data_IF_854177109790
#
_entry.id   IF_854177109790
#
_cell.length_a   1.000
_cell.length_b   1.000
_cell.length_c   1.000
_cell.angle_alpha   90.00
_cell.angle_beta   90.00
_cell.angle_gamma   90.00
#
_symmetry.space_group_name_H-M   'P 1'
#
loop_
_entity.id
_entity.type
_entity.pdbx_description
1 polymer ?
#
# COMPACT_ATOMS: atom_id res chain seq x y z
N UNK A 1 -56.80 -29.91 -34.38
CA UNK A 1 -55.84 -29.94 -35.24
C UNK A 1 -54.56 -29.26 -35.12
N UNK A 2 -53.30 -29.30 -34.19
CA UNK A 2 -52.09 -29.37 -34.89
C UNK A 2 -51.71 -28.89 -35.95
N UNK A 3 -50.44 -28.03 -35.79
CA UNK A 3 -49.15 -27.94 -35.32
C UNK A 3 -48.22 -26.46 -35.66
N UNK A 4 -47.27 -26.46 -34.92
CA UNK A 4 -46.40 -25.85 -35.53
C UNK A 4 -46.72 -23.98 -35.33
N UNK A 5 -45.80 -23.13 -34.89
CA UNK A 5 -44.74 -23.00 -34.59
C UNK A 5 -43.83 -22.61 -33.32
N UNK A 6 -42.76 -22.69 -32.86
CA UNK A 6 -42.17 -22.48 -31.70
C UNK A 6 -40.49 -21.29 -32.37
N UNK A 7 -41.12 -20.45 -31.70
CA UNK A 7 -39.86 -18.80 -31.77
C UNK A 7 -39.59 -18.27 -30.76
N UNK A 8 -38.91 -19.05 -29.56
CA UNK A 8 -37.67 -18.73 -29.50
C UNK A 8 -37.17 -17.29 -28.90
N UNK A 9 -36.93 -17.23 -27.87
CA UNK A 9 -35.59 -16.45 -27.22
C UNK A 9 -35.90 -14.79 -27.37
N UNK A 10 -36.29 -14.53 -26.28
CA UNK A 10 -35.28 -14.63 -24.65
C UNK A 10 -33.64 -13.70 -26.01
N UNK A 11 -34.08 -12.24 -25.66
CA UNK A 11 -33.14 -11.62 -26.27
C UNK A 11 -33.27 -10.15 -25.29
N UNK A 12 -32.53 -10.30 -24.14
CA UNK A 12 -32.03 -9.84 -23.35
C UNK A 12 -31.12 -10.23 -22.04
N UNK A 13 -29.84 -9.15 -22.87
CA UNK A 13 -28.44 -9.76 -21.61
C UNK A 13 -26.95 -10.31 -22.62
N UNK A 14 -26.63 -9.19 -23.20
CA UNK A 14 -25.05 -8.89 -23.52
C UNK A 14 -24.39 -7.52 -23.63
N UNK A 15 -24.52 -6.75 -22.46
CA UNK A 15 -23.32 -5.93 -22.12
C UNK A 15 -22.21 -6.73 -22.33
N UNK A 16 -21.64 -6.89 -23.63
CA UNK A 16 -20.36 -7.08 -23.51
C UNK A 16 -19.75 -6.17 -22.90
N UNK A 17 -18.83 -6.34 -21.40
CA UNK A 17 -18.07 -5.74 -20.38
C UNK A 17 -16.79 -6.19 -21.13
N UNK A 18 -16.47 -5.51 -22.10
CA UNK A 18 -14.92 -4.82 -22.80
C UNK A 18 -14.51 -4.42 -21.42
N UNK A 19 -13.74 -5.50 -21.04
CA UNK A 19 -13.12 -5.40 -20.09
C UNK A 19 -11.41 -4.50 -20.87
N UNK A 20 -11.65 -3.34 -21.16
CA UNK A 20 -10.50 -2.64 -21.21
C UNK A 20 -9.81 -2.29 -20.12
N UNK A 21 -8.66 -3.24 -20.67
CA UNK A 21 -7.36 -3.52 -20.35
C UNK A 21 -6.38 -2.07 -20.93
N UNK A 22 -6.99 -0.79 -20.26
CA UNK A 22 -6.06 0.09 -20.68
C UNK A 22 -4.62 -0.01 -19.69
N UNK A 23 -3.70 -0.37 -20.40
CA UNK A 23 -2.50 -0.46 -19.20
C UNK A 23 -2.27 1.14 -18.80
N UNK A 24 -2.15 1.39 -17.45
CA UNK A 24 -1.91 2.32 -17.03
C UNK A 24 -1.16 2.93 -17.36
N UNK A 25 -0.83 3.57 -18.13
CA UNK A 25 0.22 4.49 -19.00
C UNK A 25 0.92 5.36 -17.84
N UNK A 26 1.58 4.98 -16.82
CA UNK A 26 2.61 5.45 -15.80
C UNK A 26 2.53 6.94 -15.75
N UNK A 27 1.37 7.90 -15.77
CA UNK A 27 1.46 9.14 -15.31
C UNK A 27 2.60 8.59 -14.09
N UNK A 28 3.57 9.87 -13.96
CA UNK A 28 4.83 10.24 -13.06
C UNK A 28 3.62 11.50 -12.58
N UNK A 29 3.30 10.53 -11.48
CA UNK A 29 2.57 11.37 -10.57
C UNK A 29 3.91 12.17 -10.26
N UNK A 30 3.80 13.53 -10.37
CA UNK A 30 4.79 14.55 -9.52
C UNK A 30 4.83 14.51 -7.78
N UNK A 31 5.71 13.95 -7.08
CA UNK A 31 5.69 14.12 -5.74
C UNK A 31 5.11 15.67 -5.64
N UNK A 32 3.54 15.50 -4.84
CA UNK A 32 3.00 16.77 -4.11
C UNK A 32 4.10 17.47 -3.20
N UNK A 33 4.26 19.36 -3.73
CA UNK A 33 5.20 19.69 -2.86
C UNK A 33 5.02 19.76 -1.52
N UNK A 34 5.92 18.96 -0.98
CA UNK A 34 5.73 19.26 0.58
C UNK A 34 5.77 17.20 0.66
N UNK A 35 6.08 16.10 -0.38
CA UNK A 35 5.99 15.08 0.08
C UNK A 35 7.25 14.88 -0.04
N UNK A 36 8.38 15.31 1.49
CA UNK A 36 9.21 14.40 1.60
C UNK A 36 9.53 13.31 1.96
N UNK A 37 9.91 12.27 1.02
CA UNK A 37 9.78 10.99 0.89
C UNK A 37 9.69 10.32 2.23
N UNK A 38 8.62 10.16 2.83
CA UNK A 38 8.45 9.21 4.41
C UNK A 38 9.08 8.11 3.88
N UNK A 39 9.76 8.13 4.75
CA UNK A 39 10.75 6.62 5.24
C UNK A 39 9.98 6.37 5.92
N UNK A 40 9.70 4.99 6.28
CA UNK A 40 9.06 4.41 6.92
C UNK A 40 10.05 3.50 7.76
N UNK A 41 10.84 3.82 9.24
CA UNK A 41 11.77 3.38 9.80
C UNK A 41 10.76 1.73 10.32
N UNK A 42 11.35 0.98 10.73
CA UNK A 42 10.55 -0.32 11.14
C UNK A 42 11.94 -1.34 11.48
N UNK A 43 11.23 -2.29 12.06
CA UNK A 43 11.83 -3.49 12.48
C UNK A 43 12.24 -4.23 11.52
N UNK A 44 11.26 -4.31 10.77
CA UNK A 44 11.08 -5.11 9.10
C UNK A 44 11.91 -4.21 7.86
N UNK A 45 12.47 -4.76 6.96
CA UNK A 45 12.82 -3.68 5.76
C UNK A 45 12.92 -5.12 4.78
N UNK A 46 12.14 -4.88 3.39
CA UNK A 46 12.22 -5.80 2.21
C UNK A 46 13.64 -5.34 1.72
N UNK A 47 14.49 -6.68 0.83
CA UNK A 47 15.04 -6.39 0.31
C UNK A 47 14.70 -6.77 -1.25
N UNK A 48 15.92 -6.25 -2.31
CA UNK A 48 15.40 -5.73 -3.89
C UNK A 48 15.62 -7.70 -4.21
N UNK A 49 15.87 -8.85 -3.45
CA UNK A 49 15.46 -10.19 -4.02
C UNK A 49 14.35 -10.77 -3.06
N UNK A 50 13.35 -10.07 -2.31
CA UNK A 50 11.61 -9.98 -1.84
C UNK A 50 12.18 -10.97 -0.46
N UNK A 51 13.66 -11.02 0.09
CA UNK A 51 13.85 -11.53 1.69
C UNK A 51 13.66 -10.44 2.04
N UNK A 52 12.98 -10.77 3.81
CA UNK A 52 12.53 -9.85 4.56
C UNK A 52 14.01 -9.87 5.35
N UNK A 53 13.94 -8.45 6.04
CA UNK A 53 15.51 -8.50 6.82
C UNK A 53 14.71 -7.88 8.10
N UNK A 54 14.71 -8.40 8.99
CA UNK A 54 14.41 -8.30 10.57
C UNK A 54 15.52 -7.50 11.70
N UNK A 55 14.97 -6.58 11.85
CA UNK A 55 16.49 -6.27 12.74
C UNK A 55 15.43 -5.56 14.26
N UNK A 56 16.15 -5.90 14.89
CA UNK A 56 15.51 -5.35 16.52
C UNK A 56 15.64 -4.10 16.73
N UNK A 57 14.88 -2.81 16.66
CA UNK A 57 14.48 -1.84 17.28
C UNK A 57 13.38 -1.43 18.08
N UNK A 58 14.03 -0.67 19.05
CA UNK A 58 12.75 -0.02 20.02
C UNK A 58 11.71 0.81 19.23
N UNK A 59 10.32 0.93 20.01
CA UNK A 59 9.36 1.73 18.96
C UNK A 59 9.71 2.67 19.81
N UNK A 60 9.30 3.93 18.92
CA UNK A 60 9.13 5.70 19.49
C UNK A 60 8.43 6.08 20.13
N UNK A 61 9.12 6.78 21.37
CA UNK A 61 8.50 7.17 22.25
C UNK A 61 7.35 8.00 22.35
N UNK A 62 6.80 8.38 21.14
CA UNK A 62 6.15 9.12 20.41
C UNK A 62 4.36 8.30 21.39
N UNK A 63 3.33 9.18 20.71
CA UNK A 63 1.66 8.67 20.86
C UNK A 63 1.36 7.87 19.33
N UNK A 64 0.72 6.35 20.16
CA UNK A 64 0.27 5.81 18.98
C UNK A 64 -0.81 6.52 18.24
N UNK A 65 -0.70 6.93 16.77
CA UNK A 65 -1.72 7.44 16.24
C UNK A 65 -2.42 6.44 15.57
N UNK A 66 -2.27 4.86 14.76
CA UNK A 66 -2.92 4.60 14.20
C UNK A 66 -2.16 3.03 13.91
N UNK A 67 -2.75 1.71 14.37
CA UNK A 67 -1.98 0.79 13.45
C UNK A 67 -3.37 0.23 12.02
N UNK A 68 -2.73 0.11 11.22
CA UNK A 68 -2.81 -0.65 10.09
C UNK A 68 -2.39 -2.20 9.31
N UNK A 69 -2.98 -2.82 8.97
CA UNK A 69 -2.81 -4.11 8.82
C UNK A 69 -3.01 -4.66 7.14
N UNK A 70 -2.24 -4.95 6.14
CA UNK A 70 -2.69 -5.65 5.13
C UNK A 70 -1.65 -6.75 4.99
N UNK A 71 -2.73 -7.75 4.20
CA UNK A 71 -2.08 -8.97 3.70
C UNK A 71 -2.40 -9.58 2.28
N UNK A 72 -1.63 -10.62 1.95
CA UNK A 72 -1.09 -10.85 0.53
C UNK A 72 -1.02 -9.96 -0.48
N UNK A 73 0.16 -8.66 0.30
CA UNK A 73 0.73 -7.19 -0.93
C UNK A 73 1.58 -8.12 -1.44
N UNK A 74 1.91 -7.86 -2.78
CA UNK A 74 3.33 -7.97 -3.78
C UNK A 74 4.29 -7.20 -3.46
N UNK A 75 5.35 -7.62 -3.52
CA UNK A 75 6.53 -7.09 -3.19
C UNK A 75 6.91 -5.26 -3.33
N UNK A 76 6.14 -4.86 -4.64
CA UNK A 76 6.07 -3.70 -4.74
C UNK A 76 5.17 -3.01 -4.43
N UNK A 77 4.14 -3.54 -4.21
CA UNK A 77 3.13 -2.70 -3.27
C UNK A 77 3.28 -2.38 -1.66
N UNK A 78 3.94 -3.04 -0.97
CA UNK A 78 4.58 -2.62 0.33
C UNK A 78 4.90 -1.37 0.77
N UNK A 79 5.70 -0.95 0.06
CA UNK A 79 6.42 0.29 0.84
C UNK A 79 5.05 1.31 0.21
N UNK A 80 4.18 1.11 -1.53
CA UNK A 80 3.59 2.49 -1.53
C UNK A 80 2.43 2.64 -0.82
N UNK A 81 1.94 1.43 -0.34
CA UNK A 81 0.50 1.04 0.97
C UNK A 81 0.96 1.48 2.19
N UNK A 82 2.36 1.51 2.24
CA UNK A 82 2.37 1.43 3.73
C UNK A 82 2.71 3.28 4.07
N UNK A 83 3.31 3.97 2.45
CA UNK A 83 3.10 5.41 2.51
C UNK A 83 1.83 6.27 2.56
N UNK A 84 1.00 5.27 1.92
CA UNK A 84 -0.31 6.08 1.73
C UNK A 84 -0.74 6.02 3.09
N UNK A 85 -0.97 4.60 4.11
CA UNK A 85 -1.08 4.64 5.21
C UNK A 85 -0.47 5.60 6.46
N UNK A 86 0.03 6.10 6.39
CA UNK A 86 1.26 7.18 6.78
C UNK A 86 0.72 8.47 6.52
N UNK A 87 0.51 8.97 5.30
CA UNK A 87 0.24 10.05 4.63
C UNK A 87 -1.40 10.04 5.48
N UNK A 88 -1.96 9.16 5.29
CA UNK A 88 -3.68 9.57 5.78
C UNK A 88 -3.54 9.29 7.45
N UNK A 89 -2.94 9.00 8.00
CA UNK A 89 -2.76 8.83 9.49
C UNK A 89 -2.06 10.56 10.14
N UNK A 90 -1.62 11.09 9.00
CA UNK A 90 -0.94 12.72 9.58
C UNK A 90 -2.15 13.55 9.24
N UNK A 91 -2.56 13.11 8.27
CA UNK A 91 -3.94 14.00 7.82
C UNK A 91 -5.04 13.67 8.82
N UNK A 92 -5.41 13.24 9.43
CA UNK A 92 -6.74 12.44 10.40
C UNK A 92 -6.42 13.19 11.66
N UNK A 93 -5.04 13.41 12.05
CA UNK A 93 -3.96 13.95 13.10
C UNK A 93 -4.01 15.28 13.22
N UNK A 94 -4.39 16.07 11.76
CA UNK A 94 -4.04 17.37 12.04
C UNK A 94 -2.89 17.40 11.77
N UNK A 95 -1.55 16.58 11.72
CA UNK A 95 -0.33 16.69 11.23
C UNK A 95 0.36 17.15 9.94
N UNK A 96 1.40 17.42 10.18
CA UNK A 96 2.29 17.60 9.01
C UNK A 96 3.08 15.99 8.84
N UNK A 97 3.22 15.52 7.43
CA UNK A 97 4.03 13.99 7.43
C UNK A 97 4.98 13.96 7.77
N UNK A 98 5.79 15.05 8.54
CA UNK A 98 7.06 14.97 8.80
C UNK A 98 7.35 15.48 10.28
N UNK A 99 5.91 15.44 11.05
CA UNK A 99 5.29 15.32 12.29
C UNK A 99 4.86 13.38 12.89
N UNK A 100 4.97 12.70 11.85
CA UNK A 100 4.68 11.23 12.38
C UNK A 100 5.83 10.70 11.98
N UNK A 101 5.86 9.27 12.57
CA UNK A 101 7.07 8.03 12.16
C UNK A 101 5.97 6.85 12.09
N UNK A 102 6.18 5.97 10.69
CA UNK A 102 5.47 4.42 10.54
C UNK A 102 6.49 3.30 11.33
N UNK A 103 6.29 2.36 12.04
CA UNK A 103 6.92 1.44 12.72
C UNK A 103 6.33 0.05 11.89
N UNK A 104 7.35 -0.23 10.64
CA UNK A 104 7.02 -1.44 9.70
C UNK A 104 6.85 -2.66 9.98
N UNK A 105 6.34 -3.94 10.51
CA UNK A 105 6.75 -5.09 10.23
C UNK A 105 5.89 -6.00 8.98
N UNK A 106 6.90 -6.57 8.52
CA UNK A 106 6.81 -7.66 7.73
C UNK A 106 6.72 -8.97 7.81
N UNK A 107 5.66 -9.95 7.00
CA UNK A 107 5.78 -11.14 7.27
C UNK A 107 6.01 -11.82 5.91
N UNK A 108 6.60 -12.79 5.87
CA UNK A 108 6.91 -13.56 4.18
C UNK A 108 8.32 -13.48 3.76
N UNK A 109 8.95 -14.09 2.40
CA UNK A 109 7.43 -14.42 1.55
C UNK A 109 6.69 -15.13 1.81
N UNK A 110 5.63 -15.59 1.65
CA UNK A 110 4.67 -16.76 1.67
C UNK A 110 4.05 -16.68 0.44
N UNK A 111 4.06 -18.35 -0.47
CA UNK A 111 3.64 -18.38 -1.19
C UNK A 111 2.29 -18.63 -1.73
N UNK A 112 1.39 -17.61 -2.71
CA UNK A 112 -0.38 -17.74 -2.45
C UNK A 112 -0.14 -18.60 -3.77
N UNK A 113 -1.07 -19.45 -3.85
CA UNK A 113 -1.63 -19.99 -5.68
C UNK A 113 -2.82 -18.80 -6.04
N UNK A 114 -2.67 -18.45 -7.15
CA UNK A 114 -3.27 -17.48 -7.94
C UNK A 114 -4.04 -18.63 -8.46
N UNK A 115 -3.86 -19.53 -9.37
CA UNK A 115 -4.67 -20.76 -10.36
C UNK A 115 -3.53 -21.54 -10.17
N UNK A 116 -4.05 -22.88 -10.85
CA UNK A 116 -3.22 -24.43 -10.24
C UNK A 116 -2.01 -24.64 -10.79
N UNK A 117 -1.73 -23.57 -11.72
CA UNK A 117 0.05 -23.32 -12.02
C UNK A 117 0.94 -22.40 -11.72
N UNK A 118 0.17 -21.08 -11.42
CA UNK A 118 0.59 -19.72 -10.60
C UNK A 118 0.83 -19.66 -9.39
N UNK A 119 2.05 -19.48 -8.90
CA UNK A 119 1.89 -19.06 -7.48
C UNK A 119 2.85 -17.92 -7.50
N UNK A 120 2.27 -16.89 -6.64
CA UNK A 120 2.49 -15.40 -6.09
C UNK A 120 3.54 -15.44 -4.64
N UNK A 121 4.19 -15.00 -4.46
CA UNK A 121 5.24 -14.52 -3.70
C UNK A 121 4.32 -13.21 -2.98
N UNK A 122 3.91 -13.54 -1.74
CA UNK A 122 2.89 -12.30 -1.13
C UNK A 122 3.48 -12.20 0.11
N UNK A 123 3.31 -11.15 1.13
CA UNK A 123 3.89 -10.73 1.73
C UNK A 123 2.68 -9.78 3.02
N UNK A 124 2.59 -10.45 4.38
CA UNK A 124 1.57 -9.62 4.99
C UNK A 124 2.12 -8.49 6.09
N UNK A 125 1.37 -7.41 6.31
CA UNK A 125 2.56 -6.47 6.74
C UNK A 125 1.07 -5.68 7.52
N UNK A 126 1.90 -5.45 8.70
CA UNK A 126 2.02 -4.89 9.79
C UNK A 126 2.21 -3.31 9.89
N UNK A 127 1.38 -2.04 10.28
CA UNK A 127 2.29 -0.72 10.20
C UNK A 127 2.07 -0.28 11.40
N UNK A 128 2.37 0.22 12.22
CA UNK A 128 1.97 1.25 13.14
C UNK A 128 2.51 2.72 13.01
N UNK A 129 1.56 3.95 13.39
CA UNK A 129 1.86 5.11 12.85
C UNK A 129 2.32 5.66 14.48
N UNK A 130 3.62 6.70 14.11
CA UNK A 130 3.07 7.18 16.20
C UNK A 130 3.74 9.05 15.49
N UNK A 131 3.04 9.92 16.48
CA UNK A 131 3.24 11.09 16.23
C UNK A 131 4.84 10.84 17.25
N UNK A 132 6.02 11.94 16.14
CA UNK A 132 6.84 12.29 16.42
C UNK A 132 6.84 12.86 18.63
N UNK A 133 7.92 12.60 18.60
CA UNK A 133 8.18 13.05 20.52
C UNK A 133 8.44 14.63 20.22
N UNK A 134 9.27 14.80 19.44
CA UNK A 134 9.86 16.34 19.03
C UNK A 134 9.36 16.78 17.65
N UNK A 135 8.77 18.28 17.73
CA UNK A 135 9.33 18.90 16.14
C UNK A 135 10.07 18.49 15.37
N UNK A 136 10.78 17.79 13.88
CA UNK A 136 11.37 18.15 13.28
C UNK A 136 12.20 19.28 12.97
N UNK A 137 13.78 19.15 13.71
CA UNK A 137 14.42 20.64 13.71
C UNK A 137 14.10 20.80 12.11
N UNK A 138 13.64 21.62 11.80
CA UNK A 138 13.69 22.72 10.34
C UNK A 138 15.42 22.72 10.30
N UNK A 139 16.02 22.50 9.64
CA UNK A 139 17.57 23.20 9.54
C UNK A 139 16.98 24.30 8.45
N UNK A 140 17.55 25.59 8.94
CA UNK A 140 17.22 27.02 8.22
C UNK A 140 19.15 26.92 7.52
N UNK A 141 18.96 26.94 6.40
CA UNK A 141 19.50 27.22 5.76
C UNK A 141 20.30 28.15 5.75
N UNK A 142 21.04 28.43 6.26
CA UNK A 142 21.80 30.35 6.33
C UNK A 142 21.89 30.59 4.81
N UNK A 143 21.02 30.90 3.74
CA UNK A 143 21.45 31.43 2.49
C UNK A 143 22.37 33.04 2.95
N UNK A 144 23.74 32.44 2.54
CA UNK A 144 25.02 33.78 2.06
C UNK A 144 24.13 34.17 0.98
#
# INVERSE_FOLDING_TARGET
MSICLLTMMLACLTVACKSSHEAAVGKTIEPLPGSDAVRIPGPSSLRSDGSVRNRRMNRPDGRLLKTATATDLRFHQVEPWARNELVMAASNAGLAPEGVEGWIRIEGPRMLPISKQVEAEVYDVQLEIWKCAAEPRKREREVE
#
